data_IF_370166711934
#
_entry.id   IF_370166711934
#
_cell.length_a   1.000
_cell.length_b   1.000
_cell.length_c   1.000
_cell.angle_alpha   90.00
_cell.angle_beta   90.00
_cell.angle_gamma   90.00
#
_symmetry.space_group_name_H-M   'P 1'
#
loop_
_entity.id
_entity.type
_entity.pdbx_description
1 polymer ?
#
# COMPACT_ATOMS: atom_id res chain seq x y z
N UNK A 1 -23.64 26.17 -37.44
CA UNK A 1 -23.03 25.88 -39.07
C UNK A 1 -22.05 24.71 -38.87
N UNK A 2 -22.79 23.67 -38.95
CA UNK A 2 -21.66 22.90 -38.90
C UNK A 2 -20.23 22.60 -39.72
N UNK A 3 -18.75 22.11 -39.34
CA UNK A 3 -17.43 22.32 -40.45
C UNK A 3 -17.09 20.93 -40.38
N UNK A 4 -17.65 19.92 -41.39
CA UNK A 4 -16.78 19.37 -41.59
C UNK A 4 -16.34 18.83 -42.64
N UNK A 5 -15.04 19.17 -42.61
CA UNK A 5 -13.92 18.60 -43.84
C UNK A 5 -12.36 17.82 -43.14
N UNK A 6 -12.42 16.44 -43.47
CA UNK A 6 -11.71 16.18 -44.24
C UNK A 6 -10.30 15.56 -43.65
N UNK A 7 -9.81 14.74 -43.56
CA UNK A 7 -8.31 14.13 -43.72
C UNK A 7 -7.96 12.83 -44.25
N UNK A 8 -7.15 12.68 -45.08
CA UNK A 8 -6.50 11.86 -45.74
C UNK A 8 -5.05 11.76 -45.02
N UNK A 9 -4.45 10.93 -44.81
CA UNK A 9 -3.11 10.69 -44.63
C UNK A 9 -2.88 9.15 -43.59
N UNK A 10 -2.10 8.36 -43.95
CA UNK A 10 -1.79 6.85 -43.43
C UNK A 10 -1.06 7.20 -41.94
N UNK A 11 -1.23 6.84 -40.71
CA UNK A 11 -0.54 6.53 -39.56
C UNK A 11 -1.45 7.33 -38.51
N UNK A 12 -2.69 7.22 -38.45
CA UNK A 12 -3.26 7.79 -37.85
C UNK A 12 -3.98 7.29 -36.00
N UNK A 13 -3.46 7.80 -35.26
CA UNK A 13 -4.34 8.00 -33.50
C UNK A 13 -5.82 8.83 -34.06
N UNK A 14 -6.44 7.92 -34.50
CA UNK A 14 -7.69 8.37 -34.95
C UNK A 14 -9.13 8.27 -33.71
N UNK A 15 -9.30 9.76 -33.87
CA UNK A 15 -9.98 10.42 -32.12
C UNK A 15 -11.01 9.36 -32.23
N UNK A 16 -11.21 8.91 -31.38
CA UNK A 16 -12.85 7.48 -31.20
C UNK A 16 -13.31 8.30 -31.76
N UNK A 17 -14.56 7.61 -32.04
CA UNK A 17 -16.25 8.29 -32.21
C UNK A 17 -16.49 8.24 -30.53
N UNK A 18 -17.74 9.32 -30.42
CA UNK A 18 -18.40 9.01 -29.14
C UNK A 18 -18.57 7.27 -28.67
N UNK A 19 -19.18 7.34 -29.37
CA UNK A 19 -19.70 5.61 -28.70
C UNK A 19 -18.49 4.64 -28.90
N UNK A 20 -17.83 4.97 -30.19
CA UNK A 20 -16.07 4.04 -29.37
C UNK A 20 -15.24 4.76 -28.34
N UNK A 21 -15.43 5.83 -27.74
CA UNK A 21 -14.87 6.28 -26.68
C UNK A 21 -15.43 6.01 -25.15
N UNK A 22 -16.96 5.73 -25.55
CA UNK A 22 -17.89 5.14 -24.23
C UNK A 22 -17.41 3.97 -24.55
N UNK A 23 -17.40 2.73 -25.10
CA UNK A 23 -17.25 1.67 -25.35
C UNK A 23 -16.11 0.89 -24.49
N UNK A 24 -14.85 1.80 -24.79
CA UNK A 24 -13.73 1.77 -23.96
C UNK A 24 -13.82 2.31 -22.68
N UNK A 25 -14.57 2.99 -22.13
CA UNK A 25 -15.15 3.47 -21.20
C UNK A 25 -15.70 2.19 -20.26
N UNK A 26 -16.46 1.93 -21.13
CA UNK A 26 -17.06 0.55 -20.44
C UNK A 26 -16.19 -0.89 -20.42
N UNK A 27 -15.57 -0.92 -21.10
CA UNK A 27 -14.81 -2.15 -21.02
C UNK A 27 -13.85 -1.86 -19.71
N UNK A 28 -13.18 -0.65 -19.31
CA UNK A 28 -12.03 -0.64 -18.04
C UNK A 28 -13.20 -0.94 -17.16
N UNK A 29 -14.80 0.06 -16.98
CA UNK A 29 -15.88 -0.69 -15.53
C UNK A 29 -15.44 -2.36 -15.78
N UNK A 30 -16.05 -2.89 -16.93
CA UNK A 30 -15.99 -4.14 -16.79
C UNK A 30 -15.01 -5.42 -16.50
N UNK A 31 -13.56 -4.51 -16.67
CA UNK A 31 -12.54 -5.09 -16.09
C UNK A 31 -12.09 -4.59 -14.35
N UNK A 32 -12.90 -3.70 -13.72
CA UNK A 32 -12.69 -3.20 -12.65
C UNK A 32 -11.79 -2.32 -12.52
N UNK A 33 -10.87 -2.02 -13.47
CA UNK A 33 -10.11 -0.69 -13.74
C UNK A 33 -10.69 0.87 -13.08
N UNK A 34 -11.98 0.56 -12.21
CA UNK A 34 -12.48 1.93 -11.86
C UNK A 34 -11.43 3.21 -11.74
N UNK A 35 -10.36 3.70 -11.65
CA UNK A 35 -9.71 4.84 -12.21
C UNK A 35 -9.29 4.70 -13.20
N UNK A 36 -8.89 4.69 -14.28
CA UNK A 36 -8.87 4.41 -15.67
C UNK A 36 -10.42 4.48 -16.21
N UNK A 37 -10.95 3.80 -16.08
CA UNK A 37 -12.94 4.19 -16.46
C UNK A 37 -13.03 5.51 -15.80
N UNK A 38 -12.96 6.16 -15.11
CA UNK A 38 -13.25 7.87 -13.72
C UNK A 38 -12.41 8.60 -15.13
N UNK A 39 -11.27 8.37 -15.34
CA UNK A 39 -10.72 9.19 -16.44
C UNK A 39 -11.05 8.80 -17.98
N UNK A 40 -11.52 7.60 -18.81
CA UNK A 40 -12.06 7.53 -19.49
C UNK A 40 -12.91 8.26 -19.74
N UNK A 41 -14.15 8.35 -19.02
CA UNK A 41 -15.65 9.12 -19.00
C UNK A 41 -15.41 10.43 -18.74
N UNK A 42 -14.42 10.93 -17.71
CA UNK A 42 -14.18 12.57 -17.69
C UNK A 42 -13.93 13.17 -19.04
N UNK A 43 -12.91 12.59 -19.92
CA UNK A 43 -12.35 13.13 -21.13
C UNK A 43 -13.25 12.68 -22.02
N UNK A 44 -14.17 11.61 -22.22
CA UNK A 44 -15.34 11.56 -22.58
C UNK A 44 -16.26 13.10 -22.63
N UNK A 45 -16.50 13.07 -21.26
CA UNK A 45 -17.91 14.56 -21.18
C UNK A 45 -16.61 15.93 -21.69
N UNK A 46 -15.11 16.03 -21.48
CA UNK A 46 -15.13 16.92 -22.17
C UNK A 46 -14.64 16.90 -23.46
N UNK A 47 -14.43 16.00 -24.38
CA UNK A 47 -14.23 15.96 -25.76
C UNK A 47 -15.72 15.66 -26.62
N UNK A 48 -16.85 15.23 -26.14
CA UNK A 48 -17.75 15.24 -26.86
C UNK A 48 -19.02 15.85 -26.01
N UNK A 49 -18.69 17.01 -25.65
CA UNK A 49 -19.82 17.61 -24.57
C UNK A 49 -21.25 17.98 -25.45
N UNK A 50 -21.46 17.71 -26.75
CA UNK A 50 -22.65 17.84 -27.36
C UNK A 50 -22.95 16.36 -27.43
N UNK A 51 -22.41 15.07 -27.16
CA UNK A 51 -22.66 13.58 -27.34
C UNK A 51 -23.90 13.56 -26.40
N UNK A 52 -25.19 12.62 -27.29
CA UNK A 52 -26.65 11.97 -26.34
C UNK A 52 -25.96 11.24 -25.33
N UNK A 53 -24.98 10.74 -25.60
CA UNK A 53 -24.57 9.83 -24.46
C UNK A 53 -23.81 10.87 -22.89
N UNK A 54 -23.36 11.57 -23.20
CA UNK A 54 -23.44 13.16 -21.84
C UNK A 54 -23.39 12.22 -20.71
N UNK A 55 -25.16 12.51 -20.70
CA UNK A 55 -25.86 12.06 -19.65
C UNK A 55 -25.48 11.08 -18.77
N UNK A 56 -25.19 10.04 -19.71
CA UNK A 56 -25.13 8.07 -19.34
C UNK A 56 -23.96 8.63 -19.04
N UNK A 57 -22.54 9.03 -19.43
CA UNK A 57 -21.22 9.19 -18.96
C UNK A 57 -21.27 9.57 -17.62
N UNK A 58 -22.05 10.84 -17.25
CA UNK A 58 -22.08 11.50 -16.05
C UNK A 58 -22.73 10.95 -15.06
N UNK A 59 -23.84 10.12 -15.32
CA UNK A 59 -24.08 8.93 -14.62
C UNK A 59 -23.27 7.71 -13.83
N UNK A 60 -21.90 7.41 -14.91
CA UNK A 60 -20.91 6.56 -14.39
C UNK A 60 -20.26 6.81 -14.05
N UNK A 61 -19.78 7.96 -14.18
CA UNK A 61 -18.77 8.54 -13.45
C UNK A 61 -19.20 8.60 -11.72
N UNK A 62 -20.83 8.81 -11.87
CA UNK A 62 -21.23 9.09 -10.01
C UNK A 62 -20.58 7.90 -9.72
N UNK A 63 -21.94 7.01 -10.10
CA UNK A 63 -21.13 5.10 -10.15
C UNK A 63 -19.89 4.50 -9.93
N UNK A 64 -18.88 5.32 -10.67
CA UNK A 64 -17.61 5.14 -10.27
C UNK A 64 -16.41 5.26 -9.25
N UNK A 65 -17.30 6.73 -8.99
CA UNK A 65 -17.22 7.26 -7.66
C UNK A 65 -17.58 6.85 -6.31
N UNK A 66 -18.70 6.58 -6.55
CA UNK A 66 -19.16 5.52 -4.97
C UNK A 66 -18.60 4.02 -5.05
N UNK A 67 -17.96 3.50 -6.09
CA UNK A 67 -17.36 2.70 -6.22
C UNK A 67 -16.11 2.39 -6.08
N UNK A 68 -14.99 3.87 -5.99
CA UNK A 68 -13.69 3.94 -5.47
C UNK A 68 -13.87 4.44 -4.05
N UNK A 69 -14.72 5.06 -3.55
CA UNK A 69 -14.76 5.68 -2.65
C UNK A 69 -15.31 4.36 -1.63
N UNK A 70 -15.82 3.31 -2.07
CA UNK A 70 -16.15 2.02 -1.46
C UNK A 70 -15.20 1.41 -1.55
N UNK A 71 -14.24 1.40 -2.36
CA UNK A 71 -12.85 0.30 -2.04
C UNK A 71 -12.20 1.13 -0.88
N UNK A 72 -11.86 2.69 -1.16
CA UNK A 72 -10.88 3.17 -0.03
C UNK A 72 -11.85 3.00 1.57
N UNK A 73 -12.99 3.33 1.88
CA UNK A 73 -13.32 2.42 2.66
C UNK A 73 -13.06 1.38 3.30
N UNK A 74 -13.10 0.29 2.52
CA UNK A 74 -13.09 -0.89 2.66
C UNK A 74 -11.56 -1.41 3.14
N UNK A 75 -10.51 -0.43 2.31
CA UNK A 75 -9.08 -0.89 2.67
C UNK A 75 -8.60 0.24 3.97
N UNK A 76 -9.31 1.54 4.34
CA UNK A 76 -9.09 1.89 5.43
C UNK A 76 -9.69 1.10 6.70
N UNK A 77 -11.02 0.53 6.46
CA UNK A 77 -11.07 -0.55 7.45
C UNK A 77 -10.53 -1.79 7.87
N UNK A 78 -9.65 -2.75 6.68
CA UNK A 78 -8.60 -3.17 6.83
C UNK A 78 -7.33 -3.13 7.20
N UNK A 79 -6.83 -1.86 7.03
CA UNK A 79 -6.01 -0.92 8.09
C UNK A 79 -6.55 -1.04 9.25
N UNK A 80 -7.31 -0.21 9.82
CA UNK A 80 -7.75 -0.44 11.20
C UNK A 80 -7.66 -1.45 11.97
N UNK A 81 -8.41 -2.67 11.40
CA UNK A 81 -8.50 -4.02 12.21
C UNK A 81 -7.20 -4.30 12.20
N UNK A 82 -6.14 -4.03 11.17
CA UNK A 82 -4.90 -4.82 11.30
C UNK A 82 -4.22 -3.86 11.77
N UNK A 83 -4.03 -2.61 12.39
CA UNK A 83 -3.38 -2.02 13.12
C UNK A 83 -4.23 -2.34 14.60
N UNK A 84 -5.21 -2.66 15.10
CA UNK A 84 -5.73 -3.08 16.13
C UNK A 84 -5.44 -4.59 16.49
N UNK A 85 -5.09 -5.32 16.17
CA UNK A 85 -4.24 -6.78 16.12
C UNK A 85 -2.72 -6.34 16.37
N UNK A 86 -2.36 -5.62 15.60
CA UNK A 86 -0.88 -5.43 15.68
C UNK A 86 -0.48 -4.58 17.11
N UNK A 87 -1.44 -3.79 17.83
CA UNK A 87 -1.39 -3.59 19.38
C UNK A 87 -1.48 -4.19 20.18
N UNK A 88 -2.06 -5.00 19.56
CA UNK A 88 -2.84 -5.98 20.67
C UNK A 88 -1.78 -7.28 20.98
N UNK A 89 -0.94 -7.99 19.56
CA UNK A 89 0.21 -8.51 19.38
C UNK A 89 1.13 -7.69 20.49
N UNK A 90 1.53 -6.72 19.95
CA UNK A 90 2.61 -6.07 20.84
C UNK A 90 2.17 -6.02 22.52
N UNK A 91 0.85 -5.50 23.00
CA UNK A 91 1.00 -5.89 24.35
C UNK A 91 1.14 -7.35 24.96
N UNK A 92 0.63 -8.36 24.25
CA UNK A 92 1.35 -9.44 24.65
C UNK A 92 2.53 -10.01 24.50
N UNK A 93 3.18 -9.34 24.12
CA UNK A 93 4.88 -9.47 23.16
C UNK A 93 4.84 -10.69 22.34
N UNK A 94 3.63 -10.82 21.64
CA UNK A 94 3.98 -11.54 20.48
C UNK A 94 4.58 -10.44 19.05
N UNK A 95 5.69 -10.27 19.18
CA UNK A 95 6.14 -9.70 18.36
C UNK A 95 6.51 -10.44 16.53
N UNK A 96 7.44 -11.50 16.83
CA UNK A 96 7.71 -12.42 15.66
C UNK A 96 7.22 -13.61 16.13
N UNK A 97 6.80 -13.92 16.75
CA UNK A 97 6.48 -15.27 17.29
C UNK A 97 5.05 -15.23 18.07
N UNK A 98 3.82 -16.13 18.08
CA UNK A 98 4.52 -17.23 17.03
C UNK A 98 4.08 -16.83 15.57
N UNK A 99 4.49 -17.75 14.18
CA UNK A 99 4.59 -17.34 13.24
C UNK A 99 3.51 -17.22 12.30
N UNK A 100 2.06 -17.25 12.97
CA UNK A 100 0.86 -16.36 12.74
C UNK A 100 0.28 -15.69 13.56
N UNK A 101 -0.49 -14.85 13.60
CA UNK A 101 -1.21 -13.62 14.25
C UNK A 101 0.20 -12.77 15.38
N UNK A 102 1.31 -11.99 14.76
CA UNK A 102 1.99 -11.56 15.46
C UNK A 102 2.22 -9.97 15.28
N UNK A 103 2.90 -8.84 15.60
CA UNK A 103 2.63 -7.86 15.67
C UNK A 103 3.39 -6.77 14.95
N UNK A 104 4.50 -7.85 14.22
CA UNK A 104 5.13 -7.68 12.79
C UNK A 104 4.24 -8.15 11.81
N UNK A 105 3.76 -9.20 11.64
CA UNK A 105 2.85 -9.75 10.63
C UNK A 105 1.94 -8.60 10.26
N UNK A 106 1.14 -8.20 11.34
CA UNK A 106 0.02 -7.44 10.71
C UNK A 106 0.89 -6.15 10.57
N UNK A 107 1.43 -5.45 11.05
CA UNK A 107 2.39 -4.43 10.74
C UNK A 107 2.63 -4.34 9.10
N UNK A 108 3.43 -5.65 8.72
CA UNK A 108 3.64 -5.84 7.73
C UNK A 108 2.64 -5.51 6.50
N UNK A 109 1.81 -6.44 6.86
CA UNK A 109 0.01 -5.82 6.80
C UNK A 109 -0.07 -4.68 5.79
N UNK A 110 -0.15 -3.52 7.01
CA UNK A 110 -0.32 -2.68 7.09
C UNK A 110 0.54 -1.48 6.15
N UNK A 111 1.95 -1.94 6.08
CA UNK A 111 2.71 -1.15 5.22
C UNK A 111 2.83 -1.55 3.90
N UNK A 112 2.06 -2.39 3.67
CA UNK A 112 2.06 -3.12 1.91
C UNK A 112 0.31 -2.48 1.52
N UNK A 113 -0.19 -1.92 2.57
CA UNK A 113 -1.62 -1.34 2.04
C UNK A 113 -0.81 0.05 2.19
N UNK A 114 -0.52 1.07 3.01
CA UNK A 114 -0.17 2.22 3.31
C UNK A 114 1.29 1.68 3.99
N UNK A 115 2.48 2.08 2.93
CA UNK A 115 3.65 2.46 3.56
C UNK A 115 3.84 3.49 4.33
N UNK A 116 3.12 4.75 4.00
CA UNK A 116 3.60 5.91 4.92
C UNK A 116 3.00 5.64 6.13
N UNK A 117 2.13 4.58 6.74
CA UNK A 117 1.35 4.68 7.87
C UNK A 117 1.95 4.60 9.31
N UNK A 118 2.07 6.07 9.84
CA UNK A 118 2.86 5.95 10.72
C UNK A 118 2.55 5.20 11.93
N UNK A 119 0.84 4.66 12.13
CA UNK A 119 0.90 3.91 13.34
C UNK A 119 1.56 2.37 13.03
N UNK A 120 1.80 2.07 12.01
CA UNK A 120 1.96 0.55 12.01
C UNK A 120 3.96 1.02 11.85
N UNK A 121 4.50 1.77 11.70
CA UNK A 121 5.66 2.41 11.46
C UNK A 121 6.09 2.62 13.22
N UNK A 122 5.50 3.16 13.93
CA UNK A 122 5.69 3.36 15.07
C UNK A 122 4.91 1.90 16.50
N UNK A 123 4.55 1.20 15.71
CA UNK A 123 4.86 0.49 16.11
C UNK A 123 5.87 -0.63 16.40
N UNK A 124 6.34 -0.76 15.18
CA UNK A 124 7.57 -1.50 14.42
C UNK A 124 8.68 -0.88 15.35
N UNK A 125 9.43 0.46 15.47
CA UNK A 125 10.42 1.18 16.33
C UNK A 125 10.34 0.71 17.58
N UNK A 126 8.88 0.82 18.51
CA UNK A 126 8.36 0.23 19.26
C UNK A 126 9.38 -1.18 20.02
N UNK A 127 8.72 -2.35 18.80
CA UNK A 127 9.51 -3.71 18.76
C UNK A 127 11.15 -3.35 18.63
N UNK A 128 11.72 -2.86 17.45
CA UNK A 128 13.08 -2.84 17.78
C UNK A 128 13.80 -2.00 18.59
N UNK A 129 13.30 -0.94 19.70
CA UNK A 129 13.74 -0.45 21.23
C UNK A 129 13.51 -1.99 21.72
N UNK A 130 12.43 -2.13 22.12
CA UNK A 130 12.47 -3.37 22.73
C UNK A 130 13.95 -4.44 22.83
N UNK A 131 13.96 -5.03 21.43
CA UNK A 131 14.69 -5.64 21.33
C UNK A 131 15.86 -5.39 21.52
N UNK A 132 16.75 -4.06 21.18
CA UNK A 132 17.68 -3.39 21.35
C UNK A 132 18.09 -3.34 22.97
N UNK A 133 17.15 -2.69 23.53
CA UNK A 133 17.25 -2.66 24.81
C UNK A 133 17.31 -4.29 26.07
N UNK A 134 17.09 -5.30 25.65
CA UNK A 134 16.91 -6.33 26.17
C UNK A 134 18.49 -6.71 25.80
N UNK A 135 18.94 -6.58 24.36
CA UNK A 135 20.30 -6.93 23.85
C UNK A 135 21.18 -6.54 24.93
N UNK A 136 21.01 -5.02 25.41
CA UNK A 136 22.25 -4.05 25.64
C UNK A 136 22.26 -4.98 27.31
N UNK A 137 21.09 -5.06 28.07
CA UNK A 137 21.13 -5.83 29.07
C UNK A 137 22.33 -7.19 28.89
N UNK A 138 21.53 -7.67 27.88
CA UNK A 138 22.48 -9.17 27.66
C UNK A 138 23.61 -8.96 27.62
N UNK A 139 24.26 -7.77 27.19
CA UNK A 139 25.52 -7.68 26.75
C UNK A 139 26.27 -7.54 27.93
N UNK A 140 25.83 -6.12 28.58
CA UNK A 140 26.07 -5.72 30.29
C UNK A 140 26.03 -6.78 30.99
N UNK A 141 25.45 -8.12 30.96
CA UNK A 141 25.42 -9.41 31.81
C UNK A 141 26.36 -10.20 31.22
N UNK A 142 27.45 -10.04 30.07
CA UNK A 142 28.43 -10.57 29.15
C UNK A 142 27.53 -12.13 28.54
N UNK A 143 26.07 -12.41 28.67
CA UNK A 143 25.27 -12.63 27.66
C UNK A 143 25.35 -12.50 26.15
N UNK A 144 26.26 -12.97 25.56
CA UNK A 144 26.21 -12.41 24.36
C UNK A 144 25.78 -13.07 23.36
N UNK A 145 25.62 -14.38 23.65
CA UNK A 145 24.46 -15.21 22.87
C UNK A 145 23.21 -15.13 22.87
N UNK A 146 22.94 -14.79 23.59
CA UNK A 146 21.33 -13.85 23.53
C UNK A 146 20.75 -12.61 23.34
N UNK A 147 22.10 -11.79 23.69
CA UNK A 147 22.47 -10.54 22.95
C UNK A 147 22.15 -10.43 21.29
N UNK A 148 23.19 -11.58 20.61
CA UNK A 148 22.89 -11.79 19.45
C UNK A 148 21.52 -11.82 18.77
N UNK A 149 21.04 -13.27 19.27
CA UNK A 149 19.43 -13.88 19.33
C UNK A 149 18.86 -12.17 19.21
N UNK A 150 18.90 -11.61 20.06
CA UNK A 150 18.16 -10.53 20.01
C UNK A 150 17.60 -9.82 18.75
N UNK A 151 19.95 -9.33 18.52
CA UNK A 151 19.60 -7.84 17.80
C UNK A 151 19.27 -9.45 16.23
N UNK A 152 19.48 -10.42 15.99
CA UNK A 152 18.98 -11.05 14.78
C UNK A 152 17.37 -11.24 14.83
N UNK A 153 16.79 -11.12 15.92
CA UNK A 153 15.08 -10.97 15.74
C UNK A 153 14.78 -9.62 15.21
N UNK A 154 15.47 -8.13 15.20
CA UNK A 154 15.11 -7.22 14.39
C UNK A 154 16.02 -7.90 12.99
N UNK A 155 16.45 -8.15 12.69
CA UNK A 155 16.72 -8.20 11.29
C UNK A 155 15.98 -9.22 10.69
N UNK A 156 15.17 -10.12 11.20
CA UNK A 156 14.21 -11.14 10.85
C UNK A 156 12.89 -10.08 9.92
N UNK A 157 12.76 -8.87 10.28
CA UNK A 157 11.98 -8.30 9.70
C UNK A 157 11.94 -6.54 9.13
N UNK A 158 13.38 -6.69 9.77
CA UNK A 158 13.96 -5.25 8.97
C UNK A 158 15.67 -5.54 8.93
N UNK A 159 15.89 -5.98 7.48
CA UNK A 159 17.04 -6.84 7.19
C UNK A 159 18.43 -6.08 7.06
N UNK A 160 17.65 -4.60 6.39
CA UNK A 160 18.68 -3.47 6.24
C UNK A 160 18.90 -2.19 7.58
N UNK A 161 18.38 -2.52 8.88
CA UNK A 161 18.49 -1.80 9.88
C UNK A 161 19.86 -1.79 10.34
N UNK A 162 20.76 -0.44 9.72
CA UNK A 162 21.91 -0.19 9.97
C UNK A 162 22.04 -0.17 11.31
N UNK A 163 21.34 0.29 12.28
CA UNK A 163 21.74 0.15 13.75
C UNK A 163 21.98 -1.11 14.28
N UNK A 164 21.26 -2.20 14.13
CA UNK A 164 21.27 -3.55 14.56
C UNK A 164 22.06 -4.31 13.74
N UNK A 165 22.65 -3.70 12.61
CA UNK A 165 23.72 -4.41 11.59
C UNK A 165 24.94 -4.22 12.44
N UNK A 166 25.52 -2.71 13.14
CA UNK A 166 26.20 -2.37 13.44
C UNK A 166 26.40 -2.86 14.84
N UNK A 167 25.29 -3.17 16.19
CA UNK A 167 25.52 -3.74 16.88
C UNK A 167 26.09 -4.94 17.13
N UNK A 168 25.60 -5.90 16.11
CA UNK A 168 26.11 -7.04 15.79
C UNK A 168 27.48 -7.45 15.25
N UNK A 169 27.93 -6.47 14.50
CA UNK A 169 29.46 -6.38 13.96
C UNK A 169 30.15 -5.99 15.19
N UNK A 170 30.00 -5.16 16.33
CA UNK A 170 30.70 -4.62 17.67
C UNK A 170 30.54 -6.09 18.69
N UNK A 171 29.09 -6.89 18.95
CA UNK A 171 29.20 -7.67 19.39
C UNK A 171 30.27 -9.06 19.02
N UNK A 172 30.18 -8.91 18.12
CA UNK A 172 31.13 -10.08 17.52
C UNK A 172 32.18 -10.17 17.66
N UNK A 173 32.93 -8.63 17.45
CA UNK A 173 34.42 -8.70 18.17
C UNK A 173 34.26 -8.67 19.40
N UNK A 174 34.03 -8.60 20.13
CA UNK A 174 33.87 -8.57 21.76
C UNK A 174 33.86 -10.14 22.05
N UNK A 175 33.32 -10.75 21.24
CA UNK A 175 33.46 -12.66 21.36
C UNK A 175 34.82 -13.22 20.90
N UNK A 176 35.71 -12.52 20.82
CA UNK A 176 36.91 -12.91 19.75
C UNK A 176 37.62 -12.64 21.23
#
# INVERSE_FOLDING_TARGET
>A
AAMAFFFIGKSGSEIPTPSEAFANAEKLVASGNFLAAREAFSNFVSNYPESDLVALAKNRLATISDSLSSQENKKSREVEDLLTRAEEAFREKRFVFPDENNAVEAIQQVLALDPENTTALGIQDKIVRYYHSEADKAVKAKRYAKAMDLYERVLTFLPEHSETQNNIQLLKRRMK
#
